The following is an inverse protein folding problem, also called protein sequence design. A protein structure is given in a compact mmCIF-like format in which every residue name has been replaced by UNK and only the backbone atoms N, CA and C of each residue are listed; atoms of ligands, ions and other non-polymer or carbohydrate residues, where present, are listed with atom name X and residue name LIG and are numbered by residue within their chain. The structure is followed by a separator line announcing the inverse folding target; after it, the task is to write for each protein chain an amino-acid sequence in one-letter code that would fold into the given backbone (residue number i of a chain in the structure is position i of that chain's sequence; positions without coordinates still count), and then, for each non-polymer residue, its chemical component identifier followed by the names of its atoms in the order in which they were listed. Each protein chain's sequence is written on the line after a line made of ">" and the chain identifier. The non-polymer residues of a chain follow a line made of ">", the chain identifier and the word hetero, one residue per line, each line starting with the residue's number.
data_IF_186778815986
#
_entry.id   IF_186778815986
#
_cell.length_a   1.000
_cell.length_b   1.000
_cell.length_c   1.000
_cell.angle_alpha   90.00
_cell.angle_beta   90.00
_cell.angle_gamma   90.00
#
_symmetry.space_group_name_H-M   'P 1'
#
loop_
_entity.id
_entity.type
_entity.pdbx_description
1 polymer ?
#
# COMPACT_ATOMS: atom_id res chain seq x y z
N UNK A 1 12.63 9.63 15.80
CA UNK A 1 11.56 9.44 15.09
C UNK A 1 11.88 10.01 13.52
N UNK A 2 11.19 9.47 12.26
CA UNK A 2 12.03 9.65 10.92
C UNK A 2 11.28 11.45 10.68
N UNK A 3 12.20 12.08 9.76
CA UNK A 3 11.60 13.10 9.38
C UNK A 3 11.78 13.53 8.13
N UNK A 4 11.07 14.61 7.36
CA UNK A 4 10.94 14.83 6.17
C UNK A 4 12.23 14.71 5.60
N UNK A 5 13.02 14.84 6.21
CA UNK A 5 14.79 14.88 5.35
C UNK A 5 15.24 13.22 4.83
N UNK A 6 15.02 12.81 6.30
CA UNK A 6 14.94 11.26 6.46
C UNK A 6 14.14 10.34 4.96
N UNK A 7 12.83 11.14 4.41
CA UNK A 7 11.60 10.35 3.54
C UNK A 7 12.30 10.63 2.63
N UNK A 8 12.81 12.18 2.19
CA UNK A 8 13.46 12.99 0.56
C UNK A 8 14.34 11.97 0.56
N UNK A 9 15.57 11.65 1.06
CA UNK A 9 16.78 11.68 0.97
C UNK A 9 17.20 9.53 1.05
N UNK A 10 16.31 9.12 1.26
CA UNK A 10 16.61 7.69 1.64
C UNK A 10 15.41 6.98 0.58
N UNK A 11 15.81 6.03 -0.16
CA UNK A 11 15.06 5.21 -1.27
C UNK A 11 14.30 3.57 -0.30
N UNK A 12 13.72 3.36 -1.20
CA UNK A 12 13.13 1.78 -0.86
C UNK A 12 13.95 0.84 -1.65
N UNK A 13 14.75 -0.26 -1.26
CA UNK A 13 15.40 -1.29 -2.23
C UNK A 13 14.75 -2.46 -1.92
N UNK A 14 14.12 -2.84 -3.32
CA UNK A 14 13.30 -4.01 -3.54
C UNK A 14 14.29 -5.17 -4.17
N UNK A 15 14.24 -6.36 -3.25
CA UNK A 15 15.05 -7.80 -3.89
C UNK A 15 14.25 -8.12 -4.49
N UNK A 16 14.51 -9.15 -5.39
CA UNK A 16 13.98 -10.23 -5.78
C UNK A 16 14.89 -11.08 -5.87
N UNK A 17 14.78 -11.60 -4.69
CA UNK A 17 16.19 -13.23 -4.26
C UNK A 17 15.76 -14.05 -5.00
N UNK A 18 16.88 -14.69 -5.40
CA UNK A 18 17.00 -16.12 -5.59
C UNK A 18 18.05 -17.42 -4.96
N UNK A 19 17.95 -18.13 -5.11
CA UNK A 19 18.35 -19.48 -3.50
C UNK A 19 20.26 -18.96 -3.80
N UNK A 20 20.78 -18.83 -4.91
CA UNK A 20 21.68 -18.60 -5.13
C UNK A 20 22.77 -17.04 -4.48
N UNK A 21 21.84 -15.88 -3.96
CA UNK A 21 21.84 -15.19 -3.43
C UNK A 21 22.10 -14.78 -1.73
N UNK A 22 22.79 -13.92 -1.43
CA UNK A 22 23.01 -14.04 -0.14
C UNK A 22 22.91 -12.08 0.05
N UNK A 23 22.48 -12.03 1.15
CA UNK A 23 22.40 -10.45 1.35
C UNK A 23 23.49 -10.68 2.70
N UNK A 24 24.66 -9.71 2.39
CA UNK A 24 25.33 -9.75 4.18
C UNK A 24 25.81 -8.30 4.04
N UNK A 25 26.85 -7.50 5.06
CA UNK A 25 27.56 -6.76 5.35
C UNK A 25 28.70 -6.57 4.99
N UNK A 26 29.65 -5.60 4.15
CA UNK A 26 30.77 -5.60 3.58
C UNK A 26 31.00 -4.20 3.23
N UNK A 27 32.05 -3.86 4.31
CA UNK A 27 32.52 -2.95 4.04
C UNK A 27 31.75 -1.44 4.61
N UNK A 28 31.35 -1.65 5.01
CA UNK A 28 29.73 -0.67 5.66
C UNK A 28 28.74 -0.57 4.94
N UNK A 29 28.63 -1.67 3.36
CA UNK A 29 27.66 -1.43 2.59
C UNK A 29 26.78 -2.51 2.72
N UNK A 30 25.31 -2.30 2.58
CA UNK A 30 24.85 -3.57 2.34
C UNK A 30 25.21 -4.34 0.79
N UNK A 31 25.69 -5.52 0.94
CA UNK A 31 25.69 -6.48 -0.45
C UNK A 31 24.98 -7.42 -1.18
N UNK A 32 24.30 -6.89 -2.21
CA UNK A 32 23.63 -8.72 -2.63
C UNK A 32 24.90 -9.51 -3.57
N UNK A 33 24.84 -10.76 -2.99
CA UNK A 33 26.39 -11.31 -3.83
C UNK A 33 25.72 -12.08 -4.28
N UNK A 34 26.04 -12.35 -5.35
CA UNK A 34 25.66 -14.09 -5.80
C UNK A 34 26.96 -15.29 -5.27
N UNK A 35 26.57 -16.06 -4.97
CA UNK A 35 27.53 -17.31 -4.49
C UNK A 35 27.98 -17.87 -5.38
N UNK A 36 27.21 -18.33 -7.12
CA UNK A 36 27.24 -18.94 -7.32
C UNK A 36 28.83 -18.54 -8.61
N UNK A 37 28.50 -17.07 -8.41
CA UNK A 37 29.55 -16.72 -9.09
C UNK A 37 30.06 -15.72 -8.54
N UNK A 38 30.60 -15.60 -7.09
CA UNK A 38 30.83 -15.54 -6.21
C UNK A 38 31.40 -13.74 -6.39
N UNK A 39 30.47 -12.76 -6.68
CA UNK A 39 30.45 -11.59 -7.59
C UNK A 39 29.16 -10.50 -6.51
N UNK A 40 29.62 -9.47 -6.37
CA UNK A 40 29.02 -8.65 -5.82
C UNK A 40 27.98 -7.67 -6.91
N UNK A 41 26.60 -8.52 -7.20
CA UNK A 41 25.25 -7.61 -7.90
C UNK A 41 25.26 -6.58 -7.61
N UNK A 42 25.17 -5.96 -7.01
CA UNK A 42 25.04 -4.60 -6.36
C UNK A 42 25.37 -4.20 -4.96
N UNK A 43 25.65 -2.91 -4.06
CA UNK A 43 25.47 -2.71 -3.39
C UNK A 43 25.45 -1.11 -2.83
N UNK A 44 24.57 -1.26 -1.66
CA UNK A 44 23.74 0.35 -1.08
C UNK A 44 24.54 0.66 0.16
N UNK A 45 24.72 1.70 0.15
CA UNK A 45 24.75 2.29 1.87
C UNK A 45 23.76 2.47 2.88
N UNK A 46 24.13 2.55 3.96
CA UNK A 46 22.85 1.96 4.82
C UNK A 46 22.30 3.33 5.10
N UNK A 47 22.97 4.25 5.47
CA UNK A 47 22.25 6.05 5.41
C UNK A 47 21.79 6.18 4.60
N UNK A 48 21.43 5.80 3.22
CA UNK A 48 20.60 5.93 1.73
C UNK A 48 19.02 4.78 1.97
N UNK A 49 19.12 3.83 3.06
CA UNK A 49 18.06 3.25 2.54
C UNK A 49 17.06 3.69 3.79
N UNK A 50 15.66 3.42 3.20
CA UNK A 50 14.41 3.65 3.81
C UNK A 50 13.79 2.67 4.12
N UNK A 51 13.75 1.44 3.74
CA UNK A 51 13.62 0.12 3.76
C UNK A 51 14.16 -0.55 2.90
N UNK A 52 14.32 -1.88 3.38
CA UNK A 52 14.73 -3.23 2.66
C UNK A 52 13.57 -3.86 2.47
N UNK A 53 13.16 -4.43 0.99
CA UNK A 53 11.99 -5.12 0.87
C UNK A 53 12.62 -6.81 0.43
N UNK A 54 12.52 -7.86 0.82
CA UNK A 54 13.44 -8.90 0.49
C UNK A 54 12.29 -9.72 0.09
N UNK A 55 11.88 -9.95 -1.31
CA UNK A 55 10.97 -11.38 -2.05
C UNK A 55 11.38 -12.23 -2.67
N UNK A 56 11.16 -13.43 -2.44
CA UNK A 56 11.51 -14.76 -2.58
C UNK A 56 12.73 -15.24 -1.47
N UNK A 57 13.22 -16.22 -2.30
CA UNK A 57 14.60 -16.98 -1.26
C UNK A 57 15.87 -16.18 -1.87
N UNK A 58 16.20 -16.12 -0.30
CA UNK A 58 17.66 -15.47 -0.04
C UNK A 58 18.44 -15.83 1.10
N UNK A 59 19.53 -15.64 1.58
CA UNK A 59 19.98 -15.38 2.31
C UNK A 59 20.05 -14.30 3.48
N UNK A 60 19.97 -14.34 4.54
CA UNK A 60 20.45 -12.87 5.62
C UNK A 60 21.06 -13.35 6.59
N UNK A 61 22.11 -12.41 6.66
CA UNK A 61 23.30 -12.84 8.16
C UNK A 61 22.63 -11.82 8.91
N UNK A 62 22.87 -11.98 10.38
CA UNK A 62 22.58 -11.43 11.47
C UNK A 62 23.43 -10.80 11.72
N UNK A 63 24.37 -10.32 10.76
CA UNK A 63 25.07 -9.00 11.12
C UNK A 63 24.60 -8.06 10.16
N UNK A 64 23.77 -8.01 9.41
CA UNK A 64 23.13 -7.64 8.00
C UNK A 64 21.90 -7.12 9.41
N UNK A 65 21.30 -7.74 10.05
CA UNK A 65 20.11 -7.35 10.66
C UNK A 65 20.08 -6.05 12.25
N UNK A 66 21.56 -6.51 12.61
CA UNK A 66 22.56 -5.81 13.56
C UNK A 66 22.65 -3.87 12.60
N UNK A 67 23.11 -4.18 11.57
CA UNK A 67 23.24 -3.30 11.08
C UNK A 67 21.87 -2.26 10.84
N UNK A 68 21.02 -3.04 9.87
CA UNK A 68 19.82 -2.68 9.60
C UNK A 68 19.43 -1.84 10.87
N UNK A 69 19.65 -2.65 11.80
CA UNK A 69 18.96 -2.11 13.58
C UNK A 69 19.86 -1.00 13.70
N UNK A 70 21.35 -0.75 13.86
CA UNK A 70 21.58 0.31 13.86
C UNK A 70 21.26 1.60 13.06
N UNK A 71 20.90 1.36 11.58
CA UNK A 71 20.52 2.14 10.86
C UNK A 71 19.14 2.64 10.90
N UNK A 72 18.30 2.07 11.44
CA UNK A 72 16.66 2.27 11.85
C UNK A 72 15.99 1.93 9.99
N UNK A 73 16.70 0.62 9.63
CA UNK A 73 16.19 0.42 8.37
C UNK A 73 15.46 -0.80 8.12
N UNK A 74 14.16 -0.89 8.44
CA UNK A 74 13.28 -2.20 8.25
C UNK A 74 13.55 -2.89 7.22
N UNK A 75 13.58 -4.19 7.90
CA UNK A 75 13.50 -5.23 6.77
C UNK A 75 11.76 -6.16 6.66
N UNK A 76 11.60 -6.38 5.89
CA UNK A 76 10.05 -6.49 5.20
C UNK A 76 10.63 -7.70 3.90
N UNK A 77 10.36 -9.20 4.32
CA UNK A 77 10.33 -10.54 4.11
C UNK A 77 9.35 -10.87 3.29
N UNK A 78 8.89 -11.13 1.97
CA UNK A 78 7.96 -11.82 1.32
C UNK A 78 8.14 -12.64 0.57
N UNK A 79 7.12 -13.51 0.32
CA UNK A 79 7.09 -14.80 -0.43
C UNK A 79 7.20 -14.85 -1.51
N UNK A 80 7.60 -15.09 -2.79
CA UNK A 80 7.20 -15.14 -4.08
C UNK A 80 5.94 -14.62 -4.88
N UNK A 81 5.19 -14.65 -4.39
CA UNK A 81 3.64 -14.62 -4.40
C UNK A 81 3.26 -12.80 -3.69
N UNK A 82 4.12 -12.08 -2.89
CA UNK A 82 4.32 -11.29 -2.79
C UNK A 82 3.38 -11.01 -0.79
N UNK A 83 2.79 -12.13 -0.97
CA UNK A 83 2.79 -12.49 0.84
C UNK A 83 3.29 -11.66 1.76
N UNK A 84 3.76 -10.97 2.62
CA UNK A 84 4.83 -10.92 3.46
C UNK A 84 4.21 -11.91 4.68
N UNK A 85 5.76 -11.93 5.00
CA UNK A 85 6.44 -13.48 6.04
C UNK A 85 6.92 -13.13 7.37
N UNK A 86 7.75 -11.55 7.38
CA UNK A 86 8.17 -11.51 8.43
C UNK A 86 8.83 -9.76 8.18
N UNK A 87 8.76 -9.32 9.60
CA UNK A 87 9.28 -7.94 9.46
C UNK A 87 10.15 -7.95 10.59
N UNK A 88 11.36 -7.01 10.15
CA UNK A 88 12.62 -6.67 11.62
C UNK A 88 12.52 -5.35 11.21
N UNK A 89 12.71 -4.73 12.72
CA UNK A 89 12.60 -3.27 12.96
C UNK A 89 11.70 -2.48 13.72
N UNK A 90 11.13 -3.29 15.00
CA UNK A 90 9.60 -2.12 15.63
C UNK A 90 10.72 -0.94 16.19
N UNK A 91 10.87 -0.31 15.97
CA UNK A 91 11.69 0.86 16.47
C UNK A 91 11.01 1.83 17.39
N UNK A 92 9.72 2.08 16.77
CA UNK A 92 8.71 2.44 18.03
C UNK A 92 7.70 1.84 18.79
N UNK A 93 7.83 0.40 18.93
CA UNK A 93 7.52 -0.64 20.03
C UNK A 93 6.76 0.12 21.63
N UNK A 94 8.00 1.12 21.95
CA UNK A 94 8.04 1.73 23.04
C UNK A 94 7.07 2.77 23.16
N UNK A 95 6.24 3.07 22.29
CA UNK A 95 4.94 4.17 22.27
C UNK A 95 3.96 3.76 22.53
N UNK A 96 3.59 3.92 24.38
CA UNK A 96 3.01 3.10 24.88
C UNK A 96 1.82 4.22 24.75
N UNK A 97 2.23 5.09 24.95
CA UNK A 97 0.73 6.49 25.02
C UNK A 97 -0.14 6.44 23.83
N UNK A 98 0.92 6.10 22.74
CA UNK A 98 -0.03 6.36 21.63
C UNK A 98 -1.47 4.85 21.28
N UNK A 99 -0.68 3.83 22.02
CA UNK A 99 -1.11 2.54 21.86
C UNK A 99 -2.46 2.78 22.96
N UNK A 100 -1.96 3.42 24.18
CA UNK A 100 -3.02 3.33 25.15
C UNK A 100 -3.90 4.43 24.81
N UNK A 101 -3.84 5.32 24.06
CA UNK A 101 -5.37 6.26 23.46
C UNK A 101 -6.05 5.34 22.38
N UNK A 102 -5.14 4.45 21.68
CA UNK A 102 -5.88 4.10 20.46
C UNK A 102 -7.03 2.80 21.03
N UNK A 103 -6.33 2.13 22.25
CA UNK A 103 -7.46 1.34 23.40
C UNK A 103 -8.39 1.88 24.21
N UNK A 104 -8.18 3.45 24.44
CA UNK A 104 -9.17 3.99 25.54
C UNK A 104 -10.05 4.89 23.93
N UNK A 105 -10.01 5.11 22.85
CA UNK A 105 -11.31 5.73 22.19
C UNK A 105 -11.78 4.63 22.00
N UNK A 106 -13.01 4.98 21.26
CA UNK A 106 -13.92 3.74 20.91
C UNK A 106 -13.65 3.07 19.81
N UNK A 107 -13.95 1.87 19.52
CA UNK A 107 -13.67 1.09 18.49
C UNK A 107 -13.68 1.49 17.06
N UNK A 108 -15.01 2.37 16.81
CA UNK A 108 -15.64 3.07 15.91
C UNK A 108 -15.51 4.73 16.18
N UNK A 109 -14.59 5.26 15.13
CA UNK A 109 -14.63 6.42 15.06
C UNK A 109 -15.85 7.20 13.91
N UNK A 110 -16.92 7.00 13.72
CA UNK A 110 -17.79 7.73 12.35
C UNK A 110 -17.10 8.35 11.85
N UNK A 111 -16.90 9.94 13.05
CA UNK A 111 -16.19 11.16 12.14
C UNK A 111 -14.93 10.39 10.91
N UNK A 112 -14.36 9.96 11.52
CA UNK A 112 -12.74 9.77 11.01
C UNK A 112 -13.25 8.94 9.67
N UNK A 113 -14.02 7.64 10.02
CA UNK A 113 -14.68 7.36 9.36
C UNK A 113 -14.90 7.34 7.36
N UNK A 114 -15.58 8.12 7.86
CA UNK A 114 -16.37 9.23 6.80
C UNK A 114 -14.89 10.21 6.10
N UNK A 115 -13.84 10.60 7.02
CA UNK A 115 -12.78 11.02 6.10
C UNK A 115 -12.04 10.38 5.32
N UNK A 116 -12.29 9.10 5.83
CA UNK A 116 -10.89 7.79 4.91
C UNK A 116 -12.07 7.92 3.39
N UNK A 117 -13.67 7.46 3.86
CA UNK A 117 -14.13 6.97 2.48
C UNK A 117 -14.23 8.53 2.08
N UNK A 118 -14.70 9.65 2.15
CA UNK A 118 -14.67 10.85 1.62
C UNK A 118 -13.45 10.78 0.84
N UNK A 119 -12.61 10.99 1.34
CA UNK A 119 -11.10 11.24 0.64
C UNK A 119 -10.81 9.90 -0.38
N UNK A 120 -10.94 8.99 0.08
CA UNK A 120 -11.12 7.80 -1.02
C UNK A 120 -11.64 8.08 -2.41
N UNK A 121 -13.74 8.42 -2.44
CA UNK A 121 -13.88 9.09 -3.42
C UNK A 121 -13.51 10.03 -4.16
N UNK A 122 -13.06 11.18 -3.40
CA UNK A 122 -12.85 12.49 -4.08
C UNK A 122 -11.73 12.14 -5.26
N UNK A 123 -10.71 10.96 -4.81
CA UNK A 123 -9.78 10.47 -5.67
C UNK A 123 -9.97 9.84 -6.56
N UNK A 124 -10.98 8.70 -6.16
CA UNK A 124 -11.74 8.00 -7.59
C UNK A 124 -12.46 9.12 -8.73
N UNK A 125 -12.96 9.86 -7.82
CA UNK A 125 -13.36 11.04 -8.80
C UNK A 125 -12.40 12.01 -9.67
N UNK A 126 -12.02 12.30 -9.15
CA UNK A 126 -10.54 12.99 -9.87
C UNK A 126 -9.67 11.65 -10.94
N UNK A 127 -9.57 10.38 -10.63
CA UNK A 127 -8.94 9.32 -11.52
C UNK A 127 -10.08 9.75 -13.00
N UNK A 128 -11.49 9.57 -12.65
CA UNK A 128 -12.48 9.62 -13.57
C UNK A 128 -12.26 10.97 -14.70
N UNK A 129 -12.76 12.08 -13.43
CA UNK A 129 -12.40 13.57 -14.42
C UNK A 129 -10.81 13.67 -15.79
N UNK A 130 -10.17 12.88 -14.95
CA UNK A 130 -8.82 12.59 -15.97
C UNK A 130 -8.57 12.09 -16.89
N UNK A 131 -9.60 11.35 -17.05
CA UNK A 131 -9.78 10.21 -18.57
C UNK A 131 -10.63 10.80 -19.40
N UNK A 132 -9.54 10.47 -20.77
CA UNK A 132 -9.62 11.50 -21.48
C UNK A 132 -11.66 10.62 -22.37
N UNK A 133 -11.69 9.35 -21.78
CA UNK A 133 -13.11 9.41 -22.35
C UNK A 133 -14.41 9.85 -21.55
N UNK A 134 -15.29 10.28 -22.41
CA UNK A 134 -16.43 11.10 -21.34
C UNK A 134 -18.21 10.60 -21.74
N UNK A 135 -17.66 8.80 -22.08
CA UNK A 135 -18.74 8.23 -22.54
C UNK A 135 -19.75 8.28 -20.95
N UNK A 136 -21.36 8.02 -21.69
CA UNK A 136 -22.16 7.82 -20.47
C UNK A 136 -21.74 6.75 -19.37
N UNK A 137 -21.04 5.57 -19.32
CA UNK A 137 -20.72 5.36 -18.33
C UNK A 137 -19.63 5.89 -17.07
N UNK A 138 -19.05 6.64 -17.79
CA UNK A 138 -18.34 7.64 -16.66
C UNK A 138 -19.00 9.06 -16.24
N UNK A 139 -19.54 9.36 -17.42
CA UNK A 139 -20.75 10.50 -16.85
C UNK A 139 -21.38 9.93 -15.65
N UNK A 140 -22.06 8.70 -15.66
CA UNK A 140 -23.07 8.34 -14.55
C UNK A 140 -22.31 7.90 -13.39
N UNK A 141 -21.02 7.33 -13.36
CA UNK A 141 -20.30 6.81 -12.85
C UNK A 141 -19.70 8.46 -11.67
N UNK A 142 -19.19 8.99 -12.15
CA UNK A 142 -18.70 10.54 -11.90
C UNK A 142 -19.70 11.26 -11.05
N UNK A 143 -20.94 11.13 -11.66
CA UNK A 143 -22.04 11.70 -10.87
C UNK A 143 -22.72 11.23 -9.65
N UNK A 144 -22.53 9.73 -10.01
CA UNK A 144 -22.69 8.76 -8.77
C UNK A 144 -21.69 8.93 -7.58
N UNK A 145 -20.59 9.01 -7.76
CA UNK A 145 -19.74 9.54 -6.86
C UNK A 145 -19.48 10.78 -6.10
N UNK A 146 -20.04 11.99 -6.67
CA UNK A 146 -20.55 13.21 -5.93
C UNK A 146 -21.80 12.81 -5.17
N UNK A 147 -22.50 12.33 -5.73
CA UNK A 147 -23.62 12.47 -4.31
C UNK A 147 -22.86 11.27 -3.50
N UNK A 148 -22.32 10.24 -3.39
CA UNK A 148 -21.48 9.56 -2.71
C UNK A 148 -21.15 10.45 -1.76
N UNK A 149 -20.12 11.35 -1.87
CA UNK A 149 -19.26 12.43 -1.52
C UNK A 149 -20.54 13.29 -0.26
N UNK A 150 -21.60 13.50 -1.10
CA UNK A 150 -22.52 14.64 -0.45
C UNK A 150 -23.11 13.84 0.70
N UNK A 151 -23.38 12.56 0.46
CA UNK A 151 -24.37 12.02 1.70
C UNK A 151 -23.55 10.79 2.17
N UNK A 152 -22.09 11.05 2.35
CA UNK A 152 -20.91 10.19 3.43
C UNK A 152 -21.36 10.45 4.86
N UNK A 153 -21.00 11.65 4.88
CA UNK A 153 -21.17 11.94 6.73
C UNK A 153 -22.58 12.15 7.15
N UNK A 154 -23.70 11.84 5.92
CA UNK A 154 -25.30 11.26 7.01
C UNK A 154 -25.35 9.55 7.19
N UNK A 155 -24.16 8.69 6.83
CA UNK A 155 -24.41 7.50 7.34
C UNK A 155 -24.42 7.05 8.70
N UNK A 156 -25.13 6.99 9.40
CA UNK A 156 -24.99 6.74 11.19
C UNK A 156 -24.47 5.29 11.54
N UNK A 157 -23.73 3.71 10.64
CA UNK A 157 -23.61 3.11 10.75
C UNK A 157 -22.07 2.16 10.09
N UNK A 158 -21.13 1.94 10.18
CA UNK A 158 -20.07 1.14 9.63
C UNK A 158 -20.69 0.63 8.32
N UNK A 159 -22.19 -0.56 9.02
CA UNK A 159 -22.27 -1.23 7.89
C UNK A 159 -23.05 -0.08 6.42
N UNK A 160 -23.29 0.71 6.89
CA UNK A 160 -24.39 1.54 5.71
C UNK A 160 -23.17 2.52 4.90
N UNK A 161 -21.95 3.19 5.45
CA UNK A 161 -20.78 3.83 5.06
C UNK A 161 -20.28 2.42 4.28
N UNK A 162 -19.94 1.12 4.35
CA UNK A 162 -19.63 0.35 3.78
C UNK A 162 -20.52 -0.31 2.44
N UNK A 163 -21.75 -0.48 2.96
CA UNK A 163 -22.52 -0.50 1.74
C UNK A 163 -21.79 0.94 0.71
N UNK A 164 -22.28 1.98 1.13
CA UNK A 164 -21.92 3.36 0.19
C UNK A 164 -20.77 3.07 -0.55
N UNK A 165 -19.74 2.56 0.22
CA UNK A 165 -18.41 2.73 -0.07
C UNK A 165 -18.30 1.10 -1.63
N UNK A 166 -19.13 0.28 -1.15
CA UNK A 166 -19.48 -1.27 -2.52
C UNK A 166 -19.90 -0.66 -3.37
N UNK A 167 -21.09 0.42 -3.58
CA UNK A 167 -21.79 1.07 -4.17
C UNK A 167 -20.72 1.92 -5.60
N UNK A 168 -20.17 3.06 -4.68
CA UNK A 168 -19.00 3.63 -5.16
C UNK A 168 -17.77 3.23 -6.34
N UNK A 169 -17.53 2.00 -5.56
CA UNK A 169 -16.92 1.12 -6.21
C UNK A 169 -16.90 0.64 -7.25
N UNK A 170 -18.36 -0.10 -7.02
CA UNK A 170 -18.99 -0.66 -8.24
C UNK A 170 -19.32 0.19 -9.33
N UNK A 171 -18.87 1.41 -9.55
CA UNK A 171 -19.29 2.27 -10.54
C UNK A 171 -17.99 3.04 -11.01
N UNK A 172 -17.29 3.29 -9.78
CA UNK A 172 -16.02 3.66 -10.76
C UNK A 172 -15.09 2.50 -10.89
N UNK A 173 -14.88 1.29 -10.62
CA UNK A 173 -14.33 0.01 -11.11
C UNK A 173 -14.88 0.14 -12.95
N UNK A 174 -16.28 0.16 -13.09
CA UNK A 174 -17.42 -0.29 -14.12
C UNK A 174 -16.61 0.42 -15.55
N UNK A 175 -16.74 1.95 -14.97
CA UNK A 175 -16.04 2.80 -15.58
C UNK A 175 -14.46 3.12 -15.78
N UNK A 176 -14.04 3.36 -14.95
CA UNK A 176 -12.71 3.48 -15.05
C UNK A 176 -12.04 2.46 -15.57
N UNK A 177 -12.43 1.27 -16.10
CA UNK A 177 -11.90 0.48 -16.61
C UNK A 177 -12.43 -0.60 -17.92
N UNK A 178 -13.31 0.15 -18.14
CA UNK A 178 -14.04 -0.46 -19.26
C UNK A 178 -13.61 -0.38 -20.93
N UNK A 179 -12.37 -0.04 -20.48
CA UNK A 179 -11.53 -0.61 -21.91
C UNK A 179 -10.62 -1.79 -21.66
N UNK A 180 -10.99 -2.53 -20.98
CA UNK A 180 -10.76 -4.05 -20.59
C UNK A 180 -11.98 -4.58 -20.29
N UNK A 181 -11.59 -5.88 -21.02
CA UNK A 181 -12.29 -6.95 -21.14
C UNK A 181 -12.62 -7.50 -19.71
N UNK A 182 -13.33 -6.55 -18.78
CA UNK A 182 -13.27 -6.94 -17.15
C UNK A 182 -14.24 -7.50 -16.79
N UNK A 183 -14.40 -8.09 -15.25
CA UNK A 183 -15.85 -8.55 -15.05
C UNK A 183 -16.15 -8.09 -13.65
N UNK A 184 -15.25 -6.91 -13.20
CA UNK A 184 -15.44 -6.39 -12.34
C UNK A 184 -14.69 -6.53 -10.84
N UNK A 185 -14.77 -5.76 -10.29
CA UNK A 185 -13.85 -5.88 -9.03
C UNK A 185 -14.07 -7.05 -7.72
N UNK A 186 -13.34 -8.02 -8.07
CA UNK A 186 -13.28 -9.02 -7.03
C UNK A 186 -12.30 -9.45 -5.93
N UNK A 187 -12.10 -8.89 -4.88
CA UNK A 187 -11.14 -8.88 -4.03
C UNK A 187 -10.95 -10.17 -3.45
N UNK A 188 -9.62 -10.26 -3.98
CA UNK A 188 -9.13 -12.16 -3.42
C UNK A 188 -9.32 -13.02 -4.43
N UNK A 189 -10.18 -12.96 -5.18
CA UNK A 189 -10.84 -14.09 -5.74
C UNK A 189 -9.89 -14.55 -7.01
N UNK A 190 -9.30 -13.39 -7.83
CA UNK A 190 -8.30 -13.26 -9.11
C UNK A 190 -9.03 -13.93 -10.32
N UNK A 191 -9.95 -13.49 -10.28
CA UNK A 191 -11.06 -14.78 -11.22
C UNK A 191 -10.44 -14.05 -12.77
N UNK A 192 -9.56 -13.02 -13.09
CA UNK A 192 -9.04 -12.62 -13.97
C UNK A 192 -7.75 -11.79 -13.69
N UNK A 193 -6.97 -11.50 -14.54
CA UNK A 193 -5.59 -11.18 -15.03
C UNK A 193 -5.59 -9.73 -14.42
N UNK A 194 -6.05 -8.69 -14.09
CA UNK A 194 -6.84 -7.23 -13.77
C UNK A 194 -7.45 -7.37 -12.39
N UNK A 195 -8.28 -8.52 -11.97
CA UNK A 195 -8.24 -8.55 -10.41
C UNK A 195 -6.70 -8.79 -9.89
N UNK A 196 -6.12 -10.43 -10.46
CA UNK A 196 -4.91 -10.59 -9.96
C UNK A 196 -3.70 -9.49 -9.63
N UNK A 197 -3.87 -8.73 -11.15
CA UNK A 197 -2.93 -7.03 -10.81
C UNK A 197 -3.00 -6.55 -9.66
N UNK A 198 -4.62 -6.36 -9.56
CA UNK A 198 -5.43 -4.82 -8.74
C UNK A 198 -4.48 -5.72 -6.75
N UNK A 199 -4.77 -6.71 -7.07
CA UNK A 199 -4.35 -7.63 -5.66
C UNK A 199 -2.75 -7.70 -5.02
N UNK A 200 -2.04 -7.62 -6.11
CA UNK A 200 -0.66 -7.53 -6.28
C UNK A 200 -0.36 -6.32 -5.67
N UNK A 201 -0.74 -5.18 -6.87
CA UNK A 201 -0.48 -3.62 -6.51
C UNK A 201 -1.22 -3.17 -5.58
N UNK A 202 -1.66 -3.93 -4.50
CA UNK A 202 -2.88 -3.21 -2.91
C UNK A 202 -2.18 -3.65 -1.68
N UNK A 203 -1.60 -4.93 -2.62
CA UNK A 203 -0.39 -5.55 -1.23
C UNK A 203 1.05 -4.43 -1.14
N UNK A 204 1.26 -4.69 -2.22
CA UNK A 204 2.74 -3.17 -1.80
C UNK A 204 2.60 -2.02 -1.77
N UNK A 205 1.15 -1.63 -1.65
CA UNK A 205 0.82 -0.68 -0.86
C UNK A 205 0.48 -1.07 0.42
N UNK A 206 -0.17 -2.02 0.55
CA UNK A 206 -0.23 -2.13 2.09
C UNK A 206 0.88 -2.62 2.94
N UNK A 207 2.13 -3.42 2.44
CA UNK A 207 3.15 -3.14 3.14
C UNK A 207 4.10 -1.74 3.15
N UNK A 208 3.63 -0.95 2.16
CA UNK A 208 4.59 0.40 2.76
C UNK A 208 3.64 1.18 3.20
N UNK A 209 2.21 1.56 3.54
CA UNK A 209 1.48 2.03 4.71
C UNK A 209 1.47 1.20 5.99
N UNK A 210 1.87 0.01 5.97
CA UNK A 210 2.09 -0.63 7.07
C UNK A 210 3.54 -0.60 7.64
N UNK A 211 4.38 -0.11 6.96
CA UNK A 211 6.07 0.40 7.44
C UNK A 211 5.65 1.62 7.77
N UNK A 212 5.48 2.51 7.57
CA UNK A 212 4.77 4.03 8.07
C UNK A 212 4.28 4.10 9.05
N UNK A 213 3.33 3.06 9.09
CA UNK A 213 2.49 3.26 10.15
C UNK A 213 3.72 2.68 11.63
N UNK A 214 4.28 1.58 11.07
CA UNK A 214 5.26 1.14 12.58
C UNK A 214 5.98 2.28 12.62
N UNK A 215 6.31 3.19 11.76
CA UNK A 215 7.27 4.22 12.57
C UNK A 215 7.16 5.33 13.25
N UNK A 216 5.98 5.32 13.81
CA UNK A 216 4.89 6.15 14.83
C UNK A 216 4.97 5.18 15.82
N UNK A 217 4.96 3.92 16.20
CA UNK A 217 4.42 2.98 16.66
C UNK A 217 3.29 2.48 17.21
N UNK A 218 2.16 2.75 15.98
CA UNK A 218 0.82 2.31 15.92
C UNK A 218 0.57 1.05 16.25
N UNK A 219 -0.53 0.33 16.93
CA UNK A 219 -0.93 -1.06 17.14
C UNK A 219 -1.66 -0.86 15.75
N UNK A 220 -1.07 -1.82 14.54
CA UNK A 220 -1.68 -2.19 13.31
C UNK A 220 -3.19 -2.68 13.37
N UNK A 221 -3.83 -3.18 14.36
CA UNK A 221 -4.97 -3.79 14.63
C UNK A 221 -6.05 -3.15 14.84
N UNK A 222 -6.06 -2.25 15.77
CA UNK A 222 -6.63 -1.20 16.29
C UNK A 222 -6.87 -0.17 15.33
N UNK A 223 -7.85 -0.72 14.28
CA UNK A 223 -8.58 0.67 13.72
C UNK A 223 -10.13 1.45 14.13
N UNK A 224 -10.23 2.28 12.73
CA UNK A 224 -11.33 2.97 13.38
C UNK A 224 -12.60 3.09 12.31
N UNK A 225 -12.00 2.91 11.01
CA UNK A 225 -13.45 2.00 10.27
C UNK A 225 -13.18 0.34 9.82
N UNK A 226 -12.53 -0.37 9.33
CA UNK A 226 -12.33 -1.49 9.71
C UNK A 226 -12.59 -2.11 11.17
N UNK A 227 -13.71 -2.60 11.48
CA UNK A 227 -13.74 -3.66 12.72
C UNK A 227 -12.57 -4.83 12.79
N UNK A 228 -12.40 -4.81 13.82
CA UNK A 228 -11.59 -6.20 14.62
C UNK A 228 -11.43 -7.19 14.21
N UNK A 229 -10.86 -7.72 13.35
CA UNK A 229 -10.91 -9.16 12.94
C UNK A 229 -9.45 -10.14 13.30
N UNK A 230 -9.35 -11.29 13.45
CA UNK A 230 -8.31 -12.12 13.27
C UNK A 230 -7.18 -11.91 12.51
N UNK A 231 -6.32 -11.44 12.70
CA UNK A 231 -4.93 -10.75 11.71
C UNK A 231 -5.10 -10.30 10.74
N UNK A 232 -5.86 -9.33 10.99
CA UNK A 232 -6.18 -8.02 10.12
C UNK A 232 -5.62 -6.94 10.73
N UNK A 233 -5.04 -6.54 10.08
CA UNK A 233 -4.27 -4.94 10.63
C UNK A 233 -5.34 -4.08 10.09
N UNK A 234 -6.19 -3.80 10.69
CA UNK A 234 -7.12 -2.93 10.76
C UNK A 234 -7.15 -1.54 10.21
N UNK A 235 -6.15 -0.64 11.00
CA UNK A 235 -5.46 0.35 11.01
C UNK A 235 -5.10 0.70 9.80
N UNK A 236 -3.89 -0.56 9.45
CA UNK A 236 -3.41 0.01 7.75
C UNK A 236 -4.48 -0.46 6.75
N UNK A 237 -5.54 -1.03 7.08
CA UNK A 237 -6.59 -1.17 5.49
C UNK A 237 -7.09 0.52 5.82
N UNK A 238 -7.64 1.20 7.06
CA UNK A 238 -8.36 2.46 6.71
C UNK A 238 -7.00 3.22 6.21
N UNK A 239 -5.93 3.98 7.07
CA UNK A 239 -5.31 4.65 6.06
C UNK A 239 -4.67 4.18 4.53
N UNK A 240 -4.82 3.42 4.35
CA UNK A 240 -4.73 2.94 2.73
C UNK A 240 -5.76 3.24 2.21
N UNK A 241 -7.08 3.10 2.37
CA UNK A 241 -8.40 3.72 1.54
C UNK A 241 -8.05 5.37 0.68
N UNK A 242 -7.22 6.28 1.00
CA UNK A 242 -7.28 7.15 0.06
C UNK A 242 -5.85 6.81 -1.14
N UNK A 243 -5.28 6.19 -0.53
CA UNK A 243 -3.89 6.40 -1.77
C UNK A 243 -4.53 4.99 -2.76
N UNK A 244 -5.03 4.00 -2.64
CA UNK A 244 -5.60 3.56 -3.50
C UNK A 244 -5.78 3.53 -4.85
N UNK A 245 -6.30 4.71 -5.43
CA UNK A 245 -6.08 5.62 -6.18
C UNK A 245 -4.52 5.28 -7.39
N UNK A 246 -3.47 5.47 -6.42
CA UNK A 246 -2.00 5.37 -7.16
C UNK A 246 -2.07 4.16 -7.81
N UNK A 247 -2.77 2.54 -7.40
CA UNK A 247 -2.82 1.67 -7.79
C UNK A 247 -3.48 1.11 -9.04
N UNK A 248 -4.41 1.84 -8.89
CA UNK A 248 -5.63 1.90 -9.84
C UNK A 248 -4.93 2.63 -11.12
N UNK A 249 -4.26 3.56 -10.93
CA UNK A 249 -4.11 4.59 -12.26
C UNK A 249 -2.85 3.66 -12.87
N UNK A 250 -1.84 3.50 -12.06
CA UNK A 250 -0.83 2.60 -11.94
C UNK A 250 -1.16 1.53 -13.60
N UNK A 251 -1.80 0.58 -12.73
CA UNK A 251 -2.71 -0.80 -13.31
C UNK A 251 -2.85 -0.64 -14.80
N UNK A 252 -4.03 0.57 -14.68
CA UNK A 252 -4.64 1.24 -15.69
C UNK A 252 -3.33 1.95 -16.97
N UNK A 253 -2.52 2.63 -16.48
CA UNK A 253 -1.73 3.14 -17.48
C UNK A 253 -0.91 1.74 -17.98
N UNK A 254 -0.11 1.54 -16.89
CA UNK A 254 0.69 -0.15 -17.72
C UNK A 254 -0.10 -0.58 -18.39
N UNK A 255 -1.00 -1.26 -18.31
CA UNK A 255 -2.15 -2.06 -19.23
C UNK A 255 -2.21 -1.11 -20.81
N UNK A 256 -2.34 -0.15 -20.63
CA UNK A 256 -2.66 0.69 -21.50
C UNK A 256 -1.54 1.02 -22.91
N UNK A 257 0.12 1.17 -21.81
CA UNK A 257 0.94 1.22 -22.73
C UNK A 257 1.64 -0.10 -23.09
N UNK A 258 0.87 -1.43 -22.79
CA UNK A 258 1.40 -2.57 -22.70
C UNK A 258 2.72 -2.91 -21.93
N UNK A 259 3.07 -2.31 -20.92
CA UNK A 259 3.97 -3.06 -19.73
C UNK A 259 3.66 -4.20 -19.29
N UNK A 260 2.09 -4.24 -19.11
CA UNK A 260 1.66 -5.40 -18.19
C UNK A 260 0.66 -5.30 -19.45
N UNK A 261 0.77 -7.47 -19.19
CA UNK A 261 -0.12 -7.63 -20.26
C UNK A 261 -1.40 -9.10 -19.64
N UNK A 262 -2.40 -9.63 -20.55
CA UNK A 262 -3.00 -10.46 -20.05
C UNK A 262 -2.50 -12.19 -19.92
N UNK A 263 -1.24 -12.41 -21.25
CA UNK A 263 -0.26 -13.07 -21.28
C UNK A 263 0.73 -13.48 -19.92
N UNK A 264 1.31 -12.32 -19.03
CA UNK A 264 1.41 -12.28 -18.30
C UNK A 264 1.46 -13.07 -16.91
N UNK A 265 0.09 -13.79 -17.37
CA UNK A 265 -0.82 -14.68 -15.71
C UNK A 265 -1.19 -15.73 -16.51
N UNK A 266 -0.90 -16.60 -15.98
CA UNK A 266 -1.35 -18.02 -16.02
C UNK A 266 -2.50 -18.66 -15.12
N UNK A 267 -3.83 -19.19 -15.45
CA UNK A 267 -4.89 -19.96 -14.63
C UNK A 267 -4.47 -21.01 -14.18
N UNK A 268 -4.56 -20.95 -12.70
CA UNK A 268 -3.98 -22.25 -11.59
C UNK A 268 -5.38 -22.65 -10.64
N UNK A 269 -6.13 -23.61 -10.77
CA UNK A 269 -7.42 -23.56 -10.01
C UNK A 269 -8.14 -22.66 -9.88
N UNK A 270 -8.70 -22.41 -10.79
CA UNK A 270 -9.87 -21.18 -11.49
C UNK A 270 -9.39 -19.52 -10.90
N UNK A 271 -8.23 -19.71 -10.53
CA UNK A 271 -7.49 -18.51 -10.55
C UNK A 271 -6.33 -17.58 -11.39
N UNK A 272 -6.09 -16.63 -11.59
CA UNK A 272 -5.33 -16.05 -11.90
C UNK A 272 -3.64 -15.63 -11.54
N UNK A 273 -2.74 -15.93 -11.89
CA UNK A 273 -1.75 -15.74 -10.83
C UNK A 273 -0.23 -15.69 -11.78
N UNK A 274 0.43 -14.49 -11.18
CA UNK A 274 1.57 -14.09 -11.91
C UNK A 274 2.46 -15.28 -12.70
N UNK A 275 3.06 -15.21 -13.91
CA UNK A 275 3.98 -16.19 -14.39
C UNK A 275 5.11 -16.07 -13.65
N UNK A 276 5.86 -17.31 -13.41
CA UNK A 276 7.43 -17.36 -13.11
C UNK A 276 8.46 -16.12 -14.11
N UNK A 277 9.04 -15.85 -13.27
CA UNK A 277 9.77 -14.34 -13.95
C UNK A 277 9.72 -12.95 -14.30
N UNK A 278 7.90 -13.21 -13.94
CA UNK A 278 7.53 -11.22 -14.32
C UNK A 278 7.57 -10.77 -13.31
N UNK A 279 8.00 -11.31 -11.89
CA UNK A 279 7.58 -10.76 -10.83
C UNK A 279 8.69 -9.04 -10.34
N UNK A 280 9.70 -9.12 -11.05
CA UNK A 280 10.53 -7.96 -11.26
C UNK A 280 10.01 -6.49 -12.09
N UNK A 281 8.87 -7.22 -12.97
CA UNK A 281 8.41 -5.85 -14.16
C UNK A 281 7.21 -5.29 -12.65
N UNK A 282 6.21 -6.19 -12.35
CA UNK A 282 5.64 -5.62 -11.64
C UNK A 282 5.50 -4.73 -10.52
N UNK A 283 6.92 -5.33 -9.88
CA UNK A 283 7.46 -5.02 -8.64
C UNK A 283 8.01 -3.55 -8.80
N UNK A 284 8.68 -3.42 -9.92
CA UNK A 284 8.89 -2.65 -10.32
C UNK A 284 8.23 -1.39 -10.58
N UNK A 285 7.13 -1.41 -11.43
CA UNK A 285 5.95 -0.60 -11.80
C UNK A 285 5.55 -0.43 -10.86
N UNK A 286 4.93 -0.52 -9.76
CA UNK A 286 4.13 -0.22 -8.85
C UNK A 286 4.74 0.16 -7.72
N UNK A 287 5.74 -0.16 -7.73
CA UNK A 287 7.05 0.40 -6.29
C UNK A 287 7.30 2.00 -6.46
N UNK A 288 7.68 1.92 -8.11
CA UNK A 288 8.01 3.29 -8.40
C UNK A 288 7.09 4.25 -8.15
N UNK A 289 5.75 3.86 -8.47
CA UNK A 289 4.22 4.89 -8.42
C UNK A 289 4.51 5.24 -6.87
N UNK A 290 4.34 3.96 -6.18
CA UNK A 290 4.38 4.36 -4.42
C UNK A 290 5.49 5.19 -3.98
N UNK A 291 6.19 5.17 -4.21
CA UNK A 291 8.00 5.96 -4.14
C UNK A 291 7.44 7.44 -4.62
N UNK A 292 7.28 7.35 -5.23
CA UNK A 292 7.10 8.64 -6.33
C UNK A 292 6.09 9.80 -4.90
N UNK A 293 5.21 8.69 -4.55
CA UNK A 293 4.22 9.58 -3.90
C UNK A 293 4.36 9.41 -1.84
N UNK A 294 5.57 8.61 -2.09
CA UNK A 294 6.29 8.66 -0.15
C UNK A 294 6.43 9.52 0.18
N UNK A 295 6.38 10.66 0.12
CA UNK A 295 6.22 11.87 1.20
C UNK A 295 5.29 12.39 1.59
N UNK A 296 3.91 12.68 0.33
CA UNK A 296 2.28 12.84 0.41
C UNK A 296 2.35 11.54 1.40
N UNK A 297 2.20 10.62 1.21
CA UNK A 297 2.12 9.32 2.19
C UNK A 297 2.45 8.88 3.89
N UNK A 298 3.48 9.68 3.75
CA UNK A 298 4.44 10.24 5.16
C UNK A 298 4.07 10.98 5.96
N UNK A 299 3.54 12.79 5.06
CA UNK A 299 3.22 13.53 5.47
C UNK A 299 1.50 13.26 6.08
N UNK A 300 0.66 12.41 5.11
CA UNK A 300 -0.50 12.21 5.88
C UNK A 300 -0.40 10.96 6.93
N UNK A 301 -0.02 10.07 6.89
CA UNK A 301 0.75 9.14 8.19
C UNK A 301 1.10 10.33 9.56
N UNK A 302 1.91 10.86 9.48
CA UNK A 302 2.45 11.95 10.19
C UNK A 302 1.26 12.89 10.63
N UNK A 303 0.33 13.12 9.79
CA UNK A 303 -0.58 14.22 10.14
C UNK A 303 -1.64 13.31 11.03
N UNK A 304 -2.17 12.39 10.61
CA UNK A 304 -2.88 11.67 11.09
C UNK A 304 -2.35 10.99 12.76
N UNK A 305 -0.94 10.63 12.85
CA UNK A 305 -0.61 10.76 13.86
C UNK A 305 -0.54 11.80 15.27
N UNK A 306 -0.82 12.83 14.40
CA UNK A 306 -0.18 13.67 15.55
C UNK A 306 -1.31 14.87 15.60
N UNK A 307 -3.05 14.74 15.08
CA UNK A 307 -4.06 15.06 15.16
C UNK A 307 -4.47 13.99 16.18
N UNK A 308 -4.43 12.56 15.85
CA UNK A 308 -4.86 11.42 16.70
C UNK A 308 -4.32 11.79 18.26
N UNK A 309 -3.09 12.11 18.37
CA UNK A 309 -2.48 12.21 19.97
C UNK A 309 -2.85 13.35 20.34
N UNK A 310 -3.29 14.54 19.84
CA UNK A 310 -3.50 15.35 20.17
C UNK A 310 -5.25 16.31 20.02
N UNK A 311 -6.14 14.66 19.82
CA UNK A 311 -7.20 14.81 20.15
C UNK A 311 -8.39 15.94 19.26
N UNK A 312 -7.79 16.26 18.34
CA UNK A 312 -8.02 17.27 17.57
C UNK A 312 -9.17 16.61 16.03
N UNK A 313 -10.51 18.25 16.46
CA UNK A 313 -11.51 17.73 15.50
C UNK A 313 -11.04 17.32 14.57
N UNK A 314 -12.04 16.06 13.91
CA UNK A 314 -11.94 15.46 12.50
C UNK A 314 -11.50 16.11 11.20
N UNK A 315 -12.14 17.64 11.43
CA UNK A 315 -11.58 18.39 9.94
C UNK A 315 -9.90 18.96 10.14
N UNK A 316 -9.21 18.66 11.06
CA UNK A 316 -7.90 18.72 11.18
C UNK A 316 -7.32 17.44 11.01
N UNK A 317 -7.70 16.80 11.03
CA UNK A 317 -7.16 14.96 9.94
C UNK A 317 -6.79 15.32 8.87
N UNK A 318 -5.96 14.72 7.83
CA UNK A 318 -5.53 14.94 6.80
C UNK A 318 -5.96 14.71 5.76
N UNK A 319 -5.99 15.01 4.65
CA UNK A 319 -6.32 14.72 3.20
C UNK A 319 -5.30 14.57 2.22
N UNK A 320 -5.75 13.36 1.58
CA UNK A 320 -4.67 13.00 0.24
C UNK A 320 -5.62 13.27 -1.33
N UNK A 321 -4.76 14.24 -2.25
CA UNK A 321 -5.01 14.35 -2.89
C UNK A 321 -4.27 13.64 -4.19
N UNK A 322 -4.46 12.63 -5.26
CA UNK A 322 -4.18 12.17 -6.07
C UNK A 322 -3.96 13.21 -6.97
N UNK A 323 -2.46 13.55 -7.65
CA UNK A 323 -2.27 14.74 -8.54
C UNK A 323 -2.26 13.92 -10.15
#
# INVERSE_FOLDING_TARGET
>A
MFTHKDIENKSIFVINGKENQKLQVKSGFLHLLDTSENKTVTKFPFPKILFLIVIGHTSITTALIEKCNKYKVPIVVMKPNFRSVYYFGNFADGNFLLRKQQHLQPRIRMDIAHRFVNNKFQNQLHLLEKTRKKDEPTVTAQNFIKNGIEICNQTETITELMALEGRVAKFFFKAYFSEFNWQGRKPRVKIDPYNACLDIGYTFLFNFIENMCRLFGFDLYVGVYHQLWFKRKSLVCDLMEPFRCIIDHTMRKAFNFGTFKEKDFEKRNNAYYLKYGMNSKYTKEFYTAIIDQKMEIFIYIQGYYRAFMAEKPVEMYPEFIYK
#
